data_IF_528528547536
#
_entry.id   IF_528528547536
#
_cell.length_a   1.000
_cell.length_b   1.000
_cell.length_c   1.000
_cell.angle_alpha   90.00
_cell.angle_beta   90.00
_cell.angle_gamma   90.00
#
_symmetry.space_group_name_H-M   'P 1'
#
loop_
_entity.id
_entity.type
_entity.pdbx_description
1 polymer ?
#
# COMPACT_ATOMS: atom_id res chain seq x y z
N UNK A 1 -3.92 7.20 -9.66
CA UNK A 1 -4.95 7.08 -8.86
C UNK A 1 -4.95 6.81 -7.56
N UNK A 2 -5.95 7.33 -6.92
CA UNK A 2 -6.11 7.63 -4.90
C UNK A 2 -5.96 5.96 -4.59
N UNK A 3 -4.94 5.81 -3.44
CA UNK A 3 -4.99 4.29 -2.94
C UNK A 3 -4.88 4.81 -1.87
N UNK A 4 -5.82 3.68 -0.76
CA UNK A 4 -6.06 4.02 0.68
C UNK A 4 -4.51 2.95 1.41
N UNK A 5 -3.77 3.53 2.60
CA UNK A 5 -3.15 2.47 2.85
C UNK A 5 -3.03 2.84 4.59
N UNK A 6 -2.85 1.80 5.25
CA UNK A 6 -2.76 1.65 6.45
C UNK A 6 -1.79 0.01 7.18
N UNK A 7 -0.90 -0.28 7.80
CA UNK A 7 -0.82 -1.41 8.68
C UNK A 7 -1.57 -2.25 9.33
N UNK A 8 -1.38 -3.67 8.69
CA UNK A 8 -2.56 -4.57 9.45
C UNK A 8 -1.38 -5.23 9.80
N UNK A 9 -2.09 -5.87 11.14
CA UNK A 9 -1.54 -7.36 11.59
C UNK A 9 -2.53 -8.39 10.67
N UNK A 10 -1.78 -9.52 10.39
CA UNK A 10 -2.64 -10.62 9.99
C UNK A 10 -2.80 -11.56 10.26
N UNK A 11 -2.73 -11.53 11.64
CA UNK A 11 -2.91 -12.76 12.84
C UNK A 11 -3.19 -12.33 14.28
N UNK A 12 -4.75 -12.21 14.89
CA UNK A 12 -5.75 -11.88 13.43
C UNK A 12 -5.72 -10.43 12.59
N UNK A 13 -6.43 -10.29 11.52
CA UNK A 13 -6.08 -9.56 10.83
C UNK A 13 -6.98 -8.27 10.80
N UNK A 14 -6.08 -7.07 11.38
CA UNK A 14 -7.26 -5.88 11.69
C UNK A 14 -5.77 -4.49 11.56
N UNK A 15 -6.57 -3.28 11.45
CA UNK A 15 -5.68 -2.22 11.56
C UNK A 15 -5.12 -1.22 12.80
N UNK A 16 -3.39 -1.56 12.68
CA UNK A 16 -2.82 -1.06 13.71
C UNK A 16 -2.66 0.55 13.34
N UNK A 17 -2.75 0.96 11.99
CA UNK A 17 -3.07 2.75 12.42
C UNK A 17 -3.80 3.16 11.45
N UNK A 18 -4.16 4.30 11.46
CA UNK A 18 -5.09 5.37 10.74
C UNK A 18 -4.89 4.53 9.17
N UNK A 19 -5.95 4.89 8.11
CA UNK A 19 -5.76 5.07 6.74
C UNK A 19 -4.80 6.43 6.13
N UNK A 20 -4.06 6.44 5.38
CA UNK A 20 -4.30 7.72 5.21
C UNK A 20 -4.48 7.56 3.10
N UNK A 21 -4.64 8.22 2.53
CA UNK A 21 -4.68 8.69 1.16
C UNK A 21 -3.01 8.39 0.47
N UNK A 22 -2.60 7.74 -0.52
CA UNK A 22 -1.74 7.96 -1.10
C UNK A 22 -2.18 7.95 -2.30
N UNK A 23 -1.04 8.45 -3.62
CA UNK A 23 -1.28 8.25 -4.79
C UNK A 23 -0.46 7.42 -5.82
N UNK A 24 -1.35 6.48 -6.10
CA UNK A 24 -0.97 5.16 -6.60
C UNK A 24 -0.16 6.10 -8.06
N UNK A 25 1.81 5.90 -8.48
CA UNK A 25 1.81 5.93 -9.54
C UNK A 25 2.11 4.74 -10.20
N UNK A 26 2.21 3.33 -10.07
CA UNK A 26 2.57 2.52 -10.77
C UNK A 26 2.15 0.79 -10.17
N UNK A 27 1.41 0.29 -11.00
CA UNK A 27 0.87 -1.38 -10.36
C UNK A 27 1.66 -2.12 -11.36
N UNK A 28 1.65 -3.68 -10.40
CA UNK A 28 2.13 -4.55 -11.34
C UNK A 28 1.80 -5.90 -10.37
N UNK A 29 1.59 -6.79 -10.93
CA UNK A 29 1.37 -8.05 -10.54
C UNK A 29 2.33 -8.17 -9.30
N UNK A 30 3.65 -8.15 -9.09
CA UNK A 30 4.67 -8.04 -7.97
C UNK A 30 4.78 -6.84 -6.87
N UNK A 31 3.85 -5.72 -7.76
CA UNK A 31 4.81 -4.63 -6.84
C UNK A 31 3.78 -3.42 -6.81
N UNK A 32 3.93 -2.28 -6.05
CA UNK A 32 3.09 -1.20 -6.35
C UNK A 32 3.83 0.15 -5.85
N UNK A 33 4.18 0.91 -6.54
CA UNK A 33 5.00 2.58 -6.47
C UNK A 33 3.66 3.57 -6.32
N UNK A 34 3.84 4.23 -4.96
CA UNK A 34 3.32 5.35 -3.91
C UNK A 34 3.55 6.11 -3.89
N UNK A 35 2.66 7.32 -3.53
CA UNK A 35 3.40 8.48 -3.29
C UNK A 35 2.37 8.57 -2.07
N UNK A 36 3.25 9.36 -0.69
CA UNK A 36 2.63 9.27 0.42
C UNK A 36 3.01 10.87 0.93
N UNK A 37 2.28 11.36 1.91
CA UNK A 37 2.50 12.70 2.48
C UNK A 37 3.08 12.30 3.78
N UNK A 38 3.18 11.05 4.28
CA UNK A 38 3.75 10.65 6.06
C UNK A 38 3.88 9.71 5.85
N UNK A 39 5.33 8.87 6.63
CA UNK A 39 5.83 8.12 6.57
C UNK A 39 5.88 7.33 7.98
N UNK A 40 5.14 8.17 8.97
CA UNK A 40 4.92 7.76 10.29
C UNK A 40 3.39 8.09 10.53
N UNK A 41 2.37 7.25 10.91
CA UNK A 41 1.16 6.94 10.59
C UNK A 41 0.76 6.75 12.55
N UNK A 42 0.24 7.20 13.24
CA UNK A 42 0.31 6.90 15.08
C UNK A 42 1.13 6.49 15.61
N UNK A 43 2.57 6.88 15.31
CA UNK A 43 3.95 7.22 15.87
C UNK A 43 4.60 5.70 15.19
N UNK A 44 3.81 5.32 14.25
CA UNK A 44 4.60 3.47 14.03
C UNK A 44 5.46 4.25 12.22
N UNK A 45 6.65 3.77 12.41
CA UNK A 45 7.42 4.58 10.65
C UNK A 45 7.10 3.11 9.92
N UNK A 46 6.11 3.58 8.86
CA UNK A 46 5.89 2.63 7.91
C UNK A 46 6.92 1.18 7.03
N UNK A 47 8.30 2.32 7.19
CA UNK A 47 9.36 0.89 6.44
C UNK A 47 9.76 0.22 7.62
N UNK A 48 9.86 1.12 8.83
CA UNK A 48 10.79 -0.32 9.58
C UNK A 48 9.75 -0.82 10.65
N UNK A 49 8.43 -0.03 10.58
CA UNK A 49 7.84 -0.64 11.75
C UNK A 49 7.35 -2.47 11.12
N UNK A 50 6.60 -1.86 9.54
CA UNK A 50 6.34 -3.36 8.29
C UNK A 50 7.28 -4.22 8.09
N UNK A 51 8.44 -3.58 8.17
CA UNK A 51 9.57 -4.76 7.61
C UNK A 51 10.31 -5.80 9.03
N UNK A 52 10.33 -4.84 10.07
CA UNK A 52 10.88 -5.55 11.64
C UNK A 52 9.66 -6.32 12.23
N UNK A 53 8.63 -6.21 11.77
CA UNK A 53 7.36 -7.21 12.46
C UNK A 53 7.10 -8.14 11.84
N UNK A 54 7.32 -9.59 12.62
CA UNK A 54 6.77 -10.69 11.65
C UNK A 54 5.26 -10.58 11.19
N UNK A 55 4.25 -10.28 11.48
CA UNK A 55 2.92 -10.10 11.47
C UNK A 55 2.33 -8.32 11.03
N UNK A 56 3.19 -7.33 10.86
CA UNK A 56 3.00 -6.36 9.95
C UNK A 56 2.99 -6.73 8.95
N UNK A 57 1.71 -5.78 8.05
CA UNK A 57 2.06 -5.81 6.47
C UNK A 57 1.43 -4.31 6.21
N UNK A 58 1.58 -3.81 5.35
CA UNK A 58 1.01 -2.73 4.33
C UNK A 58 0.10 -3.02 3.71
N UNK A 59 -0.99 -3.13 4.25
CA UNK A 59 -2.26 -2.77 3.14
C UNK A 59 -2.51 -1.65 2.30
N UNK A 60 -2.84 -1.83 1.18
CA UNK A 60 -3.43 -1.08 -0.15
C UNK A 60 -4.76 -1.77 -0.47
N UNK A 61 -5.29 -0.37 -0.21
CA UNK A 61 -6.79 -0.58 -0.52
C UNK A 61 -7.20 1.07 -2.12
N UNK A 62 -7.58 -0.13 -2.79
CA UNK A 62 -7.47 0.64 -4.60
C UNK A 62 -9.14 1.25 -4.88
N UNK A 63 -9.65 1.62 -4.68
CA UNK A 63 -10.78 1.95 -5.44
C UNK A 63 -11.06 2.13 -7.19
N UNK A 64 -11.67 1.07 -7.57
CA UNK A 64 -12.23 1.10 -8.87
C UNK A 64 -12.89 2.02 -9.19
N UNK A 65 -12.67 2.28 -10.43
CA UNK A 65 -13.13 3.54 -11.12
C UNK A 65 -14.56 3.28 -12.32
N UNK A 66 -14.45 2.07 -12.20
CA UNK A 66 -15.43 1.82 -12.77
C UNK A 66 -16.77 1.42 -11.60
N UNK A 67 -16.99 1.91 -10.79
CA UNK A 67 -18.02 1.15 -9.13
C UNK A 67 -17.46 -0.30 -9.00
N UNK A 68 -16.76 -1.70 -10.00
CA UNK A 68 -16.63 -2.24 -9.73
C UNK A 68 -16.20 -2.98 -8.10
N UNK A 69 -15.84 -2.00 -6.84
CA UNK A 69 -16.15 -1.78 -5.62
C UNK A 69 -14.55 -1.60 -5.46
N UNK A 70 -13.83 -2.64 -4.57
CA UNK A 70 -12.68 -2.08 -4.16
C UNK A 70 -11.66 -3.12 -4.04
N UNK A 71 -10.55 -3.26 -4.69
CA UNK A 71 -9.20 -4.58 -4.46
C UNK A 71 -8.18 -3.57 -3.27
N UNK A 72 -8.06 -4.62 -2.25
CA UNK A 72 -6.93 -4.72 -1.49
C UNK A 72 -6.04 -5.68 -2.09
N UNK A 73 -4.70 -5.14 -1.35
CA UNK A 73 -3.61 -6.26 -1.38
C UNK A 73 -2.56 -6.25 -0.33
N UNK A 74 -2.16 -6.71 0.14
CA UNK A 74 -0.86 -6.79 1.46
C UNK A 74 0.74 -6.96 0.34
N UNK A 75 1.54 -5.76 1.16
CA UNK A 75 3.00 -5.79 0.96
C UNK A 75 3.70 -5.88 1.85
N UNK A 76 5.04 -5.57 1.41
CA UNK A 76 5.61 -4.71 2.86
C UNK A 76 6.90 -3.52 1.78
N UNK A 77 7.07 -2.87 1.95
CA UNK A 77 7.65 -1.88 1.98
C UNK A 77 9.39 -2.12 1.34
N UNK A 78 9.58 -2.15 0.05
CA UNK A 78 11.11 -2.55 -0.46
C UNK A 78 12.00 -1.70 -0.19
N UNK A 79 11.41 -0.31 -0.40
CA UNK A 79 12.24 0.74 -0.28
C UNK A 79 11.40 2.27 -0.47
N UNK A 80 12.03 3.60 0.69
CA UNK A 80 11.46 4.61 0.19
C UNK A 80 12.27 5.83 -0.18
N UNK A 81 11.72 6.80 -0.65
CA UNK A 81 12.66 7.61 -1.20
C UNK A 81 11.88 8.93 -0.79
N UNK A 82 12.70 10.11 -0.08
CA UNK A 82 11.85 11.14 0.12
C UNK A 82 12.49 12.33 -1.05
N UNK A 83 10.88 13.00 -1.67
CA UNK A 83 11.05 14.21 -2.69
C UNK A 83 11.64 15.47 -2.11
N UNK A 84 12.43 16.04 -2.67
CA UNK A 84 12.74 17.57 -2.16
C UNK A 84 11.76 18.56 -2.72
N UNK A 85 10.34 18.01 -3.37
CA UNK A 85 10.04 19.32 -3.87
C UNK A 85 8.64 19.27 -2.88
N UNK A 86 8.12 20.44 -2.71
CA UNK A 86 7.11 20.81 -1.45
C UNK A 86 5.51 20.68 -2.30
N UNK A 87 5.94 19.40 -2.96
CA UNK A 87 4.56 18.64 -3.23
C UNK A 87 3.94 18.22 -1.56
N UNK A 88 2.73 18.00 -1.52
CA UNK A 88 1.98 16.91 -0.72
C UNK A 88 2.16 16.00 -0.59
N UNK A 89 2.63 15.49 -1.90
CA UNK A 89 3.31 13.58 -1.82
C UNK A 89 4.51 13.73 -1.93
N UNK A 90 5.21 14.21 -0.65
CA UNK A 90 6.60 14.22 -0.84
C UNK A 90 7.88 13.08 -0.23
N UNK A 91 7.05 11.56 -0.44
CA UNK A 91 7.49 10.41 0.24
C UNK A 91 7.40 9.38 -1.11
N UNK A 92 8.11 8.60 -1.80
CA UNK A 92 7.32 7.59 -2.79
C UNK A 92 8.16 6.16 -1.95
N UNK A 93 7.11 5.20 -2.19
CA UNK A 93 7.35 3.91 -1.37
C UNK A 93 7.23 3.05 -2.45
N UNK A 94 8.37 1.86 -2.95
CA UNK A 94 7.97 0.70 -3.41
C UNK A 94 7.50 -0.31 -2.56
N UNK A 95 6.65 -0.57 -3.00
CA UNK A 95 5.99 -2.07 -2.29
C UNK A 95 5.81 -3.09 -2.64
N UNK A 96 6.13 -4.05 -2.08
CA UNK A 96 6.30 -5.75 -2.87
C UNK A 96 4.88 -6.40 -2.13
N UNK A 97 3.89 -6.96 -3.44
CA UNK A 97 2.76 -7.41 -2.67
C UNK A 97 3.22 -8.98 -2.50
N UNK A 98 2.80 -9.12 -1.36
CA UNK A 98 2.46 -11.06 -0.95
C UNK A 98 1.02 -11.23 -0.71
N UNK A 99 1.36 -12.80 -0.91
CA UNK A 99 -0.20 -13.63 -0.38
C UNK A 99 -1.42 -12.61 -0.81
N UNK A 100 -1.56 -12.21 -2.29
CA UNK A 100 -2.48 -12.02 -3.22
C UNK A 100 -2.77 -13.61 -3.78
N UNK A 101 -4.26 -13.50 -3.21
CA UNK A 101 -4.67 -14.97 -3.60
C UNK A 101 -5.08 -15.02 -5.17
N UNK A 102 -5.63 -15.48 -6.05
CA UNK A 102 -5.97 -16.14 -7.33
C UNK A 102 -7.25 -15.35 -7.63
N UNK A 103 -7.98 -14.95 -6.81
CA UNK A 103 -9.29 -14.18 -7.29
C UNK A 103 -8.88 -12.59 -7.34
N UNK A 104 -8.10 -12.06 -6.20
CA UNK A 104 -7.55 -11.36 -6.45
C UNK A 104 -6.24 -10.82 -7.74
N UNK A 105 -5.48 -11.91 -8.08
CA UNK A 105 -4.50 -11.45 -8.75
C UNK A 105 -5.17 -11.52 -9.95
N UNK A 106 -6.81 -12.22 -10.61
CA UNK A 106 -7.50 -12.28 -11.87
C UNK A 106 -8.04 -10.98 -11.27
N UNK A 107 -8.24 -10.18 -10.78
CA UNK A 107 -9.12 -8.78 -10.77
C UNK A 107 -7.82 -7.82 -11.19
N UNK A 108 -6.67 -8.18 -10.32
CA UNK A 108 -5.45 -6.94 -10.66
C UNK A 108 -5.26 -7.06 -12.09
N UNK A 109 -4.85 -8.50 -12.58
CA UNK A 109 -4.59 -8.60 -14.20
C UNK A 109 -6.03 -8.07 -15.17
N UNK A 110 -7.34 -8.27 -14.75
CA UNK A 110 -8.36 -7.35 -15.67
C UNK A 110 -8.49 -6.08 -15.33
N UNK A 111 -7.87 -5.76 -14.59
CA UNK A 111 -7.33 -4.14 -14.00
C UNK A 111 -6.30 -3.81 -14.94
N UNK A 112 -5.34 -4.09 -14.91
CA UNK A 112 -4.06 -4.14 -15.38
C UNK A 112 -4.03 -3.93 -17.10
N UNK A 113 -4.92 -5.12 -17.52
CA UNK A 113 -4.74 -5.59 -18.86
C UNK A 113 -6.45 -5.17 -19.64
#
# INVERSE_FOLDING_TARGET
MPVHLCVVETAPLRPVTSSITGKLCDLTPAGARVEVNAVIINGLHLFYDVNNHPYRRLELTLEMPDNSGKISFQGRISWYDRKENDSQFNHTFGVELFDITPEERERLYNFLF
#
